data_IF_976023853079
#
_entry.id   IF_976023853079
#
_cell.length_a   1.000
_cell.length_b   1.000
_cell.length_c   1.000
_cell.angle_alpha   90.00
_cell.angle_beta   90.00
_cell.angle_gamma   90.00
#
_symmetry.space_group_name_H-M   'P 1'
#
loop_
_entity.id
_entity.type
_entity.pdbx_description
1 polymer ?
#
# COMPACT_ATOMS: atom_id res chain seq x y z
N UNK A 1 -1.18 3.49 4.62
CA UNK A 1 -1.61 2.59 3.41
C UNK A 1 -0.60 2.97 2.19
N UNK A 2 0.03 2.33 1.48
CA UNK A 2 0.46 2.39 0.37
C UNK A 2 0.07 1.39 -0.54
N UNK A 3 0.22 2.46 -1.90
CA UNK A 3 -0.23 1.35 -3.38
C UNK A 3 1.17 1.34 -4.01
N UNK A 4 1.29 0.19 -5.12
CA UNK A 4 2.50 -0.07 -5.80
C UNK A 4 2.22 -0.35 -6.80
N UNK A 5 3.13 -0.69 -7.89
CA UNK A 5 3.41 -0.76 -9.22
C UNK A 5 4.46 -2.11 -9.32
N UNK A 6 4.57 -2.54 -8.47
CA UNK A 6 5.60 -3.67 -7.91
C UNK A 6 4.70 -4.91 -8.27
N UNK A 7 5.10 -6.21 -8.40
CA UNK A 7 4.31 -7.41 -8.77
C UNK A 7 3.92 -7.76 -7.50
N UNK A 8 5.31 -7.85 -6.65
CA UNK A 8 4.86 -8.52 -4.97
C UNK A 8 5.74 -7.48 -3.95
N UNK A 9 4.97 -7.72 -3.29
CA UNK A 9 5.28 -6.72 -2.05
C UNK A 9 6.73 -7.12 -1.31
N UNK A 10 7.47 -8.06 -1.53
CA UNK A 10 8.43 -8.59 -1.47
C UNK A 10 9.14 -8.54 -2.39
N UNK A 11 9.10 -7.70 -3.49
CA UNK A 11 9.87 -7.13 -4.57
C UNK A 11 11.38 -6.50 -3.77
N UNK A 12 12.37 -6.67 -4.06
CA UNK A 12 13.91 -6.05 -3.37
C UNK A 12 13.64 -4.41 -4.09
N UNK A 13 13.18 -4.50 -4.71
CA UNK A 13 12.80 -2.93 -5.53
C UNK A 13 11.96 -1.51 -4.41
N UNK A 14 10.71 -2.49 -4.24
CA UNK A 14 10.20 -1.92 -3.15
C UNK A 14 10.77 -2.62 -1.84
N UNK A 15 10.96 -3.27 -1.34
CA UNK A 15 12.00 -3.38 0.01
C UNK A 15 12.97 -2.91 0.11
N UNK A 16 13.75 -2.30 -0.99
CA UNK A 16 15.30 -1.15 -0.83
C UNK A 16 14.28 0.21 -0.56
N UNK A 17 12.87 0.11 -0.97
CA UNK A 17 12.71 1.65 -1.16
C UNK A 17 12.27 1.78 0.44
N UNK A 18 11.49 0.79 1.11
CA UNK A 18 10.98 0.63 2.62
C UNK A 18 12.09 0.67 3.41
N UNK A 19 13.24 0.04 3.10
CA UNK A 19 14.47 -0.03 4.27
C UNK A 19 15.02 1.66 3.67
N UNK A 20 15.22 1.87 3.25
CA UNK A 20 15.65 3.50 2.88
C UNK A 20 14.89 4.18 4.13
N UNK A 21 13.51 3.93 4.26
CA UNK A 21 12.95 4.86 5.08
C UNK A 21 12.95 4.03 6.56
N UNK A 22 13.49 3.33 6.72
CA UNK A 22 14.09 2.64 8.18
C UNK A 22 12.97 1.34 8.53
N UNK A 23 12.40 1.04 7.47
CA UNK A 23 11.31 -0.11 7.78
C UNK A 23 11.78 -1.73 6.48
N UNK A 24 12.59 -2.12 8.18
CA UNK A 24 13.27 -3.37 7.63
C UNK A 24 12.16 -4.70 7.94
N UNK A 25 11.12 -4.35 8.78
CA UNK A 25 10.01 -5.59 9.19
C UNK A 25 8.65 -4.75 8.89
N UNK A 26 8.19 -5.77 8.58
CA UNK A 26 6.23 -5.61 8.70
C UNK A 26 5.63 -6.55 8.41
N UNK A 27 4.21 -6.27 8.72
CA UNK A 27 3.26 -7.15 8.37
C UNK A 27 2.40 -6.20 7.27
N UNK A 28 2.07 -6.89 6.12
CA UNK A 28 1.17 -6.31 5.08
C UNK A 28 -0.05 -6.84 5.13
N UNK A 29 -1.07 -6.41 4.77
CA UNK A 29 -2.76 -6.90 4.32
C UNK A 29 -3.06 -6.32 3.11
N UNK A 30 -3.27 -7.47 1.97
CA UNK A 30 -4.06 -6.85 1.02
C UNK A 30 -5.64 -6.00 1.07
N UNK A 31 -5.58 -5.07 0.69
CA UNK A 31 -6.96 -4.66 0.16
C UNK A 31 -7.37 -4.62 -1.47
N UNK A 32 -8.67 -4.89 -1.43
CA UNK A 32 -9.15 -4.46 -2.36
C UNK A 32 -8.91 -2.95 -3.54
N UNK A 33 -8.47 -2.95 -4.09
CA UNK A 33 -8.61 -1.62 -5.28
C UNK A 33 -9.75 -1.16 -5.73
N UNK A 34 -10.52 -1.44 -6.05
CA UNK A 34 -11.87 -0.47 -5.78
C UNK A 34 -12.57 -0.16 -4.81
N UNK A 35 -12.38 -1.05 -3.82
CA UNK A 35 -12.76 -0.45 -2.29
C UNK A 35 -11.96 1.08 -1.71
N UNK A 36 -10.32 0.81 -2.45
CA UNK A 36 -10.03 2.08 -2.35
C UNK A 36 -10.27 2.97 -3.13
N UNK A 37 -10.35 2.47 -4.42
CA UNK A 37 -10.86 4.10 -5.16
C UNK A 37 -12.33 4.43 -4.62
N UNK A 38 -13.44 3.44 -4.39
CA UNK A 38 -14.07 3.93 -3.96
C UNK A 38 -14.38 5.19 -2.67
N UNK A 39 -13.05 4.90 -1.55
CA UNK A 39 -13.01 5.01 -0.36
C UNK A 39 -11.84 6.90 -0.45
N UNK A 40 -11.20 6.76 -1.59
CA UNK A 40 -10.00 7.71 -1.68
C UNK A 40 -9.86 8.22 -3.20
N UNK A 41 -11.35 8.66 -4.25
CA UNK A 41 -11.22 8.85 -5.31
C UNK A 41 -10.38 10.02 -5.65
N UNK A 42 -10.24 10.76 -5.21
CA UNK A 42 -9.17 11.45 -5.15
C UNK A 42 -7.42 11.32 -5.12
N UNK A 43 -7.25 10.80 -4.39
CA UNK A 43 -5.85 10.50 -3.69
C UNK A 43 -5.54 9.06 -4.40
N UNK A 44 -6.57 8.42 -5.13
CA UNK A 44 -6.53 7.16 -6.00
C UNK A 44 -6.22 7.73 -7.53
N UNK A 45 -6.58 8.86 -8.22
CA UNK A 45 -7.00 8.83 -9.18
C UNK A 45 -5.66 9.89 -9.59
N UNK A 46 -4.62 11.06 -8.41
CA UNK A 46 -3.69 11.25 -8.62
C UNK A 46 -2.57 10.55 -8.69
N UNK A 47 -2.45 9.51 -8.04
CA UNK A 47 -1.71 8.38 -7.49
C UNK A 47 -1.32 7.51 -8.71
N UNK A 48 -2.68 6.90 -9.54
CA UNK A 48 -2.66 6.26 -10.58
C UNK A 48 -1.93 6.72 -11.86
N UNK A 49 -2.14 8.42 -11.71
CA UNK A 49 -1.74 9.09 -12.91
C UNK A 49 0.38 9.52 -12.34
N UNK A 50 0.16 9.67 -11.28
CA UNK A 50 2.06 9.66 -10.93
C UNK A 50 2.55 7.71 -11.73
N UNK A 51 1.94 7.04 -10.94
CA UNK A 51 2.04 5.64 -11.19
C UNK A 51 2.19 4.79 -12.29
N UNK A 52 1.50 5.42 -13.23
CA UNK A 52 1.17 5.49 -14.42
C UNK A 52 2.57 5.78 -15.52
N UNK A 53 3.56 6.38 -15.19
CA UNK A 53 5.07 6.71 -15.53
C UNK A 53 5.66 5.97 -15.16
N UNK A 54 6.07 5.68 -13.79
CA UNK A 54 7.18 4.79 -13.08
C UNK A 54 6.79 3.59 -11.52
N UNK A 55 7.71 2.86 -12.23
CA UNK A 55 7.47 1.66 -11.10
C UNK A 55 8.16 2.32 -9.76
N UNK A 56 7.18 2.64 -8.53
CA UNK A 56 7.26 3.20 -7.45
C UNK A 56 5.88 2.49 -6.18
N UNK A 57 6.12 3.05 -5.32
CA UNK A 57 5.18 3.78 -3.99
C UNK A 57 4.50 4.48 -3.98
N UNK A 58 3.48 4.88 -4.01
CA UNK A 58 2.88 5.91 -3.33
C UNK A 58 2.10 5.85 -1.68
N UNK A 59 1.95 6.59 -0.96
CA UNK A 59 0.92 7.08 0.22
C UNK A 59 -0.22 7.22 -0.34
N UNK A 60 -0.94 6.11 0.31
CA UNK A 60 -2.89 6.42 -0.35
C UNK A 60 -3.10 7.52 1.05
N UNK A 61 -2.46 6.67 2.25
CA UNK A 61 -3.21 7.66 3.15
C UNK A 61 -2.11 7.24 4.58
N UNK A 62 -1.60 8.39 5.26
CA UNK A 62 -0.82 7.79 6.29
C UNK A 62 -1.89 8.11 8.25
N UNK A 63 -2.61 8.27 7.71
CA UNK A 63 -3.58 8.48 8.52
C UNK A 63 -4.02 7.20 9.35
N UNK A 64 -3.35 6.11 10.31
CA UNK A 64 -3.98 4.50 10.33
C UNK A 64 -5.42 4.90 11.65
N UNK A 65 -5.70 5.79 11.70
CA UNK A 65 -7.25 5.88 12.47
C UNK A 65 -8.54 5.97 11.62
N UNK A 66 -8.13 6.83 10.63
CA UNK A 66 -9.10 6.54 9.20
C UNK A 66 -8.95 5.20 8.19
N UNK A 67 -8.17 4.70 8.23
CA UNK A 67 -7.87 3.30 7.46
C UNK A 67 -8.38 2.44 7.84
N UNK A 68 -8.68 2.63 9.29
CA UNK A 68 -8.77 1.27 10.29
C UNK A 68 -10.38 1.30 10.37
N UNK A 69 -10.92 2.56 10.22
CA UNK A 69 -12.13 3.27 10.61
C UNK A 69 -13.35 2.94 8.63
N UNK A 70 -12.30 3.19 7.82
CA UNK A 70 -12.62 2.67 6.70
C UNK A 70 -12.63 1.14 5.91
N UNK A 71 -11.99 0.55 6.66
CA UNK A 71 -11.53 -0.87 5.83
C UNK A 71 -12.34 -1.59 7.37
N UNK A 72 -12.80 -2.50 7.06
CA UNK A 72 -13.48 -4.01 7.86
C UNK A 72 -11.76 -4.68 7.67
N UNK A 73 -11.21 -5.49 9.35
CA UNK A 73 -9.99 -6.37 9.39
C UNK A 73 -10.56 -8.06 8.78
N UNK A 74 -11.70 -7.99 8.65
CA UNK A 74 -12.42 -9.05 8.00
C UNK A 74 -12.30 -8.95 6.09
N UNK A 75 -11.99 -7.82 5.93
CA UNK A 75 -12.19 -7.49 4.47
C UNK A 75 -10.77 -7.61 3.81
N UNK A 76 -9.53 -7.83 4.95
CA UNK A 76 -8.27 -7.52 4.48
C UNK A 76 -7.64 -9.16 3.86
N UNK A 77 -6.96 -9.13 3.07
CA UNK A 77 -6.23 -10.49 2.45
C UNK A 77 -5.39 -11.05 3.73
N UNK A 78 -4.67 -12.38 3.44
CA UNK A 78 -3.70 -12.89 4.26
C UNK A 78 -2.64 -11.64 4.29
N UNK A 79 -1.97 -12.27 6.14
CA UNK A 79 -0.98 -11.07 6.80
C UNK A 79 0.23 -11.82 5.74
N UNK A 80 0.76 -10.68 4.79
CA UNK A 80 2.54 -10.86 4.57
C UNK A 80 3.53 -10.33 5.41
N UNK A 81 4.03 -11.46 6.26
CA UNK A 81 5.26 -11.09 6.76
C UNK A 81 6.59 -10.92 6.71
N UNK A 82 7.07 -9.99 6.63
CA UNK A 82 8.75 -9.58 6.24
C UNK A 82 9.70 -9.32 7.33
N UNK A 83 10.67 -9.90 6.93
CA UNK A 83 11.95 -9.15 7.98
C UNK A 83 12.14 -10.47 9.30
N UNK A 84 11.71 -11.56 9.25
CA UNK A 84 12.23 -12.62 10.42
C UNK A 84 13.59 -12.03 10.79
#
# INVERSE_FOLDING_TARGET
>A
MLMSTYPELTDERLLAKLRYKGIDKFIAYGVDLEAVKARYPESYGAILEDLAAVEDIRVVDFNGHQIMANFSLDALGDPIKYGG
#
